data_IF_589510271729
#
_entry.id   IF_589510271729
#
_cell.length_a   1.000
_cell.length_b   1.000
_cell.length_c   1.000
_cell.angle_alpha   90.00
_cell.angle_beta   90.00
_cell.angle_gamma   90.00
#
_symmetry.space_group_name_H-M   'P 1'
#
loop_
_entity.id
_entity.type
_entity.pdbx_description
1 polymer ?
#
# COMPACT_ATOMS: atom_id res chain seq x y z
N UNK A 1 17.68 6.11 -22.96
CA UNK A 1 16.54 6.94 -24.06
C UNK A 1 17.42 7.85 -24.47
N UNK A 2 17.79 8.26 -25.54
CA UNK A 2 18.40 9.21 -26.29
C UNK A 2 17.57 10.27 -26.25
N UNK A 3 15.92 10.72 -26.25
CA UNK A 3 15.07 11.69 -26.30
C UNK A 3 14.49 11.50 -25.05
N UNK A 4 14.47 13.10 -24.53
CA UNK A 4 13.03 13.14 -23.29
C UNK A 4 12.04 14.48 -23.79
N UNK A 5 10.97 14.06 -23.11
CA UNK A 5 9.84 15.11 -23.42
C UNK A 5 10.35 16.27 -22.97
N UNK A 6 10.22 17.58 -23.78
CA UNK A 6 10.99 18.79 -23.62
C UNK A 6 10.07 19.15 -22.19
N UNK A 7 11.04 20.18 -21.61
CA UNK A 7 10.72 20.86 -20.36
C UNK A 7 10.67 19.43 -18.85
N UNK A 8 11.20 18.30 -19.43
CA UNK A 8 11.60 17.19 -18.70
C UNK A 8 12.73 17.48 -17.92
N UNK A 9 13.09 16.96 -16.72
CA UNK A 9 14.50 17.12 -15.80
C UNK A 9 14.79 15.52 -15.80
N UNK A 10 16.28 15.44 -16.16
CA UNK A 10 16.63 13.88 -16.16
C UNK A 10 16.97 13.38 -14.85
N UNK A 11 16.22 12.00 -14.49
CA UNK A 11 17.11 11.26 -13.26
C UNK A 11 18.42 10.51 -13.60
N UNK A 12 19.43 10.80 -12.77
CA UNK A 12 20.82 10.26 -13.03
C UNK A 12 20.65 8.60 -12.21
N UNK A 13 21.10 7.92 -12.02
CA UNK A 13 21.32 6.50 -11.30
C UNK A 13 22.87 6.27 -11.17
N UNK A 14 23.45 5.55 -10.23
CA UNK A 14 24.35 4.74 -9.46
C UNK A 14 25.16 3.45 -11.00
N UNK A 15 24.09 3.32 -11.84
CA UNK A 15 23.97 1.66 -12.08
C UNK A 15 24.32 1.77 -13.50
N UNK A 16 23.59 2.60 -14.16
CA UNK A 16 23.53 2.90 -15.44
C UNK A 16 23.34 3.82 -16.18
N UNK A 17 24.16 4.13 -17.57
CA UNK A 17 24.18 5.71 -17.80
C UNK A 17 23.03 5.86 -19.02
N UNK A 18 21.33 4.97 -18.70
CA UNK A 18 20.20 5.89 -19.30
C UNK A 18 19.72 6.25 -17.93
N UNK A 19 19.61 7.49 -18.22
CA UNK A 19 18.62 8.45 -16.70
C UNK A 19 17.15 8.14 -17.62
N UNK A 20 16.79 8.27 -16.13
CA UNK A 20 15.19 8.49 -16.26
C UNK A 20 14.49 9.88 -16.54
N UNK A 21 13.56 10.53 -16.44
CA UNK A 21 13.43 11.57 -16.61
C UNK A 21 11.36 12.45 -15.85
N UNK A 22 11.79 13.35 -15.75
CA UNK A 22 10.53 13.48 -14.68
C UNK A 22 10.03 14.96 -15.46
N UNK A 23 8.92 15.28 -15.44
CA UNK A 23 8.13 15.95 -16.15
C UNK A 23 6.91 16.42 -15.20
N UNK A 24 6.79 17.46 -14.78
CA UNK A 24 5.93 17.75 -13.55
C UNK A 24 6.28 17.33 -12.65
N UNK A 25 4.93 16.53 -12.12
CA UNK A 25 4.52 15.36 -11.38
C UNK A 25 4.18 13.84 -11.88
N UNK A 26 5.14 13.92 -13.24
CA UNK A 26 5.34 12.41 -13.42
C UNK A 26 6.51 12.11 -13.58
N UNK A 27 6.93 10.92 -13.14
CA UNK A 27 8.59 10.02 -13.31
C UNK A 27 8.63 8.97 -13.77
N UNK A 28 8.99 8.79 -14.54
CA UNK A 28 9.44 7.93 -15.61
C UNK A 28 10.61 7.11 -15.15
N UNK A 29 11.06 5.89 -14.80
CA UNK A 29 11.95 5.52 -14.42
C UNK A 29 12.31 4.13 -15.69
N UNK A 30 13.15 3.62 -15.29
CA UNK A 30 13.62 2.14 -15.59
C UNK A 30 13.45 1.14 -15.14
N UNK A 31 13.04 -0.10 -15.77
CA UNK A 31 12.22 -1.19 -15.66
C UNK A 31 12.64 -1.91 -14.63
N UNK A 32 14.13 -2.14 -14.78
CA UNK A 32 14.75 -2.86 -14.13
C UNK A 32 15.31 -3.00 -12.51
N UNK A 33 14.99 -3.36 -11.78
CA UNK A 33 14.55 -3.02 -10.40
C UNK A 33 16.22 -2.72 -9.70
N UNK A 34 16.87 -2.88 -10.20
CA UNK A 34 18.21 -2.24 -9.31
C UNK A 34 18.61 -0.80 -10.27
N UNK A 35 18.12 -0.40 -10.94
CA UNK A 35 17.96 0.63 -11.54
C UNK A 35 17.07 1.47 -11.21
N UNK A 36 15.83 0.88 -11.34
CA UNK A 36 14.89 1.74 -10.64
C UNK A 36 14.76 1.99 -9.21
N UNK A 37 15.47 0.99 -8.10
CA UNK A 37 15.75 1.49 -6.90
C UNK A 37 16.87 2.45 -6.69
N UNK A 38 17.85 2.43 -7.50
CA UNK A 38 18.75 3.64 -7.46
C UNK A 38 18.36 4.99 -7.76
N UNK A 39 17.27 4.96 -8.59
CA UNK A 39 16.38 6.37 -9.68
C UNK A 39 15.34 6.63 -8.06
N UNK A 40 14.40 6.01 -7.52
CA UNK A 40 13.68 6.22 -6.53
C UNK A 40 14.21 6.67 -5.26
N UNK A 41 15.90 6.17 -4.89
CA UNK A 41 16.85 7.05 -3.75
C UNK A 41 16.99 8.26 -4.05
N UNK A 42 16.90 8.94 -5.31
CA UNK A 42 17.41 10.28 -5.80
C UNK A 42 16.12 10.69 -5.74
N UNK A 43 14.84 10.66 -6.02
CA UNK A 43 13.05 10.86 -6.26
C UNK A 43 12.44 11.10 -4.49
N UNK A 44 13.07 10.38 -3.69
CA UNK A 44 12.24 10.35 -2.50
C UNK A 44 12.57 11.44 -2.27
N UNK A 45 13.51 11.65 -1.33
CA UNK A 45 13.90 13.18 -0.65
C UNK A 45 13.26 14.41 -1.77
N UNK A 46 12.99 14.82 -2.97
CA UNK A 46 12.32 15.41 -3.16
C UNK A 46 11.04 16.01 -3.45
N UNK A 47 10.12 14.58 -2.61
CA UNK A 47 8.66 14.52 -2.96
C UNK A 47 8.07 15.38 -1.35
N UNK A 48 6.81 15.88 -2.30
CA UNK A 48 6.37 16.54 -0.99
C UNK A 48 5.69 15.58 0.28
N UNK A 49 6.29 15.89 1.30
CA UNK A 49 5.83 14.73 2.17
C UNK A 49 4.09 15.10 2.81
N UNK A 50 3.32 14.06 2.88
CA UNK A 50 2.01 14.07 2.85
C UNK A 50 2.25 13.07 4.91
N UNK A 51 0.63 13.73 5.15
CA UNK A 51 0.70 12.85 6.67
C UNK A 51 0.73 11.44 6.39
N UNK A 52 1.82 11.04 7.08
CA UNK A 52 2.21 9.52 7.33
C UNK A 52 0.89 8.91 7.39
N UNK A 53 0.65 7.59 6.64
CA UNK A 53 0.32 6.62 6.38
C UNK A 53 0.31 5.38 7.71
N UNK A 54 -0.04 5.10 8.78
CA UNK A 54 -0.23 3.88 9.84
C UNK A 54 -0.98 3.16 8.74
N UNK A 55 -0.44 1.97 9.64
CA UNK A 55 -0.90 0.89 8.81
C UNK A 55 -1.35 -0.33 10.34
N UNK A 56 -2.21 -1.16 10.09
CA UNK A 56 -2.62 -2.11 11.12
C UNK A 56 -2.76 -3.73 10.45
N UNK A 57 -2.21 -4.62 10.43
CA UNK A 57 -2.24 -5.98 10.08
C UNK A 57 -2.93 -7.27 11.11
N UNK A 58 -3.53 -7.60 10.42
CA UNK A 58 -5.01 -8.65 11.46
C UNK A 58 -4.53 -9.68 10.69
N UNK A 59 -4.52 -10.69 11.09
CA UNK A 59 -4.21 -12.27 10.88
C UNK A 59 -5.79 -12.71 11.23
N UNK A 60 -6.73 -13.60 10.22
CA UNK A 60 -8.05 -14.20 10.58
C UNK A 60 -7.67 -15.32 10.19
N UNK A 61 -7.73 -16.26 10.73
CA UNK A 61 -8.03 -17.66 10.34
C UNK A 61 -9.62 -18.19 9.64
N UNK A 62 -10.12 -17.22 8.87
CA UNK A 62 -11.06 -17.48 8.47
C UNK A 62 -11.22 -17.24 6.85
N UNK A 63 -11.99 -17.53 6.21
CA UNK A 63 -12.33 -17.86 4.95
C UNK A 63 -12.76 -16.65 4.58
N UNK A 64 -11.82 -15.49 3.65
CA UNK A 64 -12.89 -14.20 3.71
C UNK A 64 -13.89 -13.67 2.88
N UNK A 65 -14.51 -15.25 2.13
CA UNK A 65 -16.20 -14.81 2.07
C UNK A 65 -17.18 -14.87 3.37
N UNK A 66 -16.31 -15.77 4.36
CA UNK A 66 -17.05 -15.80 5.82
C UNK A 66 -17.18 -14.54 6.23
N UNK A 67 -16.47 -13.32 6.25
CA UNK A 67 -16.73 -12.02 6.71
C UNK A 67 -16.51 -11.01 5.64
N UNK A 68 -16.72 -11.27 4.39
CA UNK A 68 -16.75 -10.34 3.14
C UNK A 68 -17.95 -9.58 3.76
N UNK A 69 -19.33 -9.74 3.79
CA UNK A 69 -20.23 -9.07 4.00
C UNK A 69 -19.75 -7.43 5.11
N UNK A 70 -19.98 -8.67 6.13
CA UNK A 70 -19.72 -7.36 7.82
C UNK A 70 -18.71 -6.76 7.72
N UNK A 71 -17.00 -7.40 6.91
CA UNK A 71 -16.14 -6.31 6.68
C UNK A 71 -16.45 -4.97 5.82
N UNK A 72 -17.58 -5.04 4.73
CA UNK A 72 -18.37 -4.03 3.87
C UNK A 72 -18.51 -2.94 4.71
N UNK A 73 -19.85 -3.28 5.28
CA UNK A 73 -20.44 -2.84 6.58
C UNK A 73 -19.65 -2.08 7.38
N UNK A 74 -18.14 -2.69 7.97
CA UNK A 74 -17.56 -2.17 8.56
C UNK A 74 -16.93 -1.09 8.29
N UNK A 75 -16.30 -0.89 6.76
CA UNK A 75 -15.89 -0.19 5.77
C UNK A 75 -16.46 0.92 5.44
N UNK A 76 -18.48 0.94 5.44
CA UNK A 76 -18.72 1.91 5.30
C UNK A 76 -19.17 3.06 5.77
N UNK A 77 -18.58 2.34 7.66
CA UNK A 77 -19.41 3.20 8.80
C UNK A 77 -17.77 3.78 9.03
N UNK A 78 -16.60 3.34 8.83
CA UNK A 78 -15.57 4.05 9.30
C UNK A 78 -14.63 4.26 7.49
N UNK A 79 -15.26 5.27 6.84
CA UNK A 79 -14.83 5.89 5.73
C UNK A 79 -13.10 6.11 6.02
N UNK A 80 -12.64 6.59 7.15
CA UNK A 80 -11.24 7.23 7.04
C UNK A 80 -10.32 5.77 7.23
N UNK A 81 -10.78 4.88 7.36
CA UNK A 81 -10.06 3.49 7.34
C UNK A 81 -10.31 3.04 6.25
N UNK A 82 -8.67 2.45 5.19
CA UNK A 82 -9.39 1.53 4.05
C UNK A 82 -9.13 0.53 5.04
N UNK A 83 -9.69 -0.60 4.91
CA UNK A 83 -9.51 -1.78 5.32
C UNK A 83 -9.37 -3.00 3.61
N UNK A 84 -8.03 -3.79 3.60
CA UNK A 84 -7.90 -4.50 2.59
C UNK A 84 -8.10 -6.11 3.08
N UNK A 85 -8.64 -6.82 2.06
CA UNK A 85 -8.54 -8.33 2.51
C UNK A 85 -7.87 -8.93 1.50
N UNK A 86 -6.96 -9.78 1.91
CA UNK A 86 -5.69 -10.68 1.15
C UNK A 86 -5.86 -12.19 1.93
N UNK A 87 -6.65 -12.82 1.01
CA UNK A 87 -6.72 -14.50 1.31
C UNK A 87 -5.84 -15.20 0.83
N UNK A 88 -5.46 -15.82 1.75
CA UNK A 88 -4.40 -16.78 1.54
C UNK A 88 -4.58 -18.30 1.80
N UNK A 89 -3.85 -18.80 0.63
CA UNK A 89 -3.74 -21.09 1.05
C UNK A 89 -2.96 -21.46 0.99
N UNK A 90 -2.63 -22.14 2.56
CA UNK A 90 -1.34 -23.19 2.51
C UNK A 90 -1.87 -24.36 2.99
N UNK A 91 -0.72 -24.43 2.33
CA UNK A 91 -1.43 -26.57 3.26
C UNK A 91 -2.17 -26.62 4.58
N UNK A 92 -3.14 -27.25 4.49
CA UNK A 92 -4.06 -27.08 5.56
C UNK A 92 -4.21 -25.94 6.47
N UNK A 93 -4.11 -24.77 5.96
CA UNK A 93 -4.30 -23.48 6.11
C UNK A 93 -5.22 -22.46 5.42
N UNK A 94 -6.13 -22.03 5.38
CA UNK A 94 -7.06 -20.88 4.70
C UNK A 94 -7.31 -19.84 5.64
N UNK A 95 -7.24 -18.88 5.65
CA UNK A 95 -7.28 -17.27 6.22
C UNK A 95 -7.10 -16.15 5.23
N UNK A 96 -7.34 -15.22 6.26
CA UNK A 96 -7.54 -13.71 5.57
C UNK A 96 -6.39 -12.98 6.13
N UNK A 97 -5.53 -12.34 5.65
CA UNK A 97 -5.28 -11.13 5.97
C UNK A 97 -5.51 -9.99 5.50
N UNK A 98 -5.86 -9.29 6.90
CA UNK A 98 -6.79 -8.05 6.59
C UNK A 98 -5.72 -7.01 7.39
N UNK A 99 -5.90 -5.66 6.64
CA UNK A 99 -4.77 -4.88 6.16
C UNK A 99 -5.38 -3.40 6.60
N UNK A 100 -5.20 -2.63 7.79
CA UNK A 100 -6.15 -1.50 8.25
C UNK A 100 -4.99 -0.27 7.93
N UNK A 101 -5.54 0.92 7.42
CA UNK A 101 -5.06 1.80 6.64
C UNK A 101 -5.71 3.37 6.98
N UNK A 102 -4.69 3.74 7.61
CA UNK A 102 -5.44 5.40 8.08
C UNK A 102 -4.42 6.86 8.60
N UNK A 103 -4.90 7.81 7.93
CA UNK A 103 -3.47 8.60 8.61
C UNK A 103 -4.08 9.03 10.26
N UNK A 104 -5.17 8.47 10.64
CA UNK A 104 -5.73 8.91 12.22
C UNK A 104 -5.94 7.46 12.61
N UNK A 105 -4.97 7.70 13.63
CA UNK A 105 -4.03 6.64 15.13
C UNK A 105 -5.57 6.14 15.64
N UNK A 106 -6.09 6.75 16.21
CA UNK A 106 -7.41 6.64 16.81
C UNK A 106 -8.67 6.12 16.28
N UNK A 107 -8.86 6.48 15.00
CA UNK A 107 -9.26 5.62 14.38
C UNK A 107 -8.95 4.32 14.02
N UNK A 108 -8.17 4.05 13.51
CA UNK A 108 -7.09 2.85 13.17
C UNK A 108 -7.41 1.77 14.63
N UNK A 109 -7.52 2.38 15.74
CA UNK A 109 -7.49 1.54 17.34
C UNK A 109 -9.14 0.96 17.09
N UNK A 110 -9.98 2.09 16.70
CA UNK A 110 -11.47 1.63 16.75
C UNK A 110 -12.09 0.68 15.79
N UNK A 111 -11.47 0.97 14.56
CA UNK A 111 -11.88 0.15 13.42
C UNK A 111 -11.15 -1.54 13.62
N UNK A 112 -9.99 -1.69 14.34
CA UNK A 112 -9.18 -2.82 15.00
C UNK A 112 -9.83 -3.40 15.73
N UNK A 113 -10.84 -2.81 16.86
CA UNK A 113 -11.49 -3.46 17.84
C UNK A 113 -12.61 -4.29 17.17
N UNK A 114 -13.39 -3.02 16.06
CA UNK A 114 -14.89 -4.12 15.28
C UNK A 114 -14.35 -5.26 14.80
N UNK A 115 -12.73 -5.25 13.94
CA UNK A 115 -12.50 -6.35 13.49
C UNK A 115 -12.18 -7.52 13.84
N UNK A 116 -11.20 -7.13 15.40
CA UNK A 116 -11.39 -8.70 16.10
C UNK A 116 -12.43 -8.92 16.52
N UNK A 117 -13.54 -8.33 16.93
CA UNK A 117 -14.69 -8.98 17.35
C UNK A 117 -14.98 -9.44 16.43
N UNK A 118 -15.69 -8.99 15.05
CA UNK A 118 -16.11 -9.72 13.97
C UNK A 118 -15.42 -10.59 13.89
N UNK A 119 -14.03 -11.16 13.50
CA UNK A 119 -13.19 -12.31 13.63
C UNK A 119 -13.68 -13.52 14.66
N UNK A 120 -13.90 -13.26 16.05
CA UNK A 120 -13.85 -13.91 17.46
C UNK A 120 -15.21 -14.65 16.78
N UNK A 121 -16.50 -13.68 16.32
CA UNK A 121 -17.44 -14.29 16.10
C UNK A 121 -17.25 -15.61 15.17
N UNK A 122 -16.44 -15.86 14.32
CA UNK A 122 -16.27 -17.35 13.73
C UNK A 122 -15.11 -17.76 13.48
N UNK A 123 -14.61 -17.77 14.74
CA UNK A 123 -13.67 -18.93 15.14
C UNK A 123 -14.15 -19.80 16.30
#
# INVERSE_FOLDING_TARGET
>A
MAYAPEGSELIYNAVSKAPGFRKENVFILAGVPNIMRSMLDIIIPTLSKGKPLKSIEIKAEVPEGSIAEELRAIQNKFKSVDIGSYPYYTEGNIGTNLVLVSIDEKMLKIVKIEVEELIKRFT
#
